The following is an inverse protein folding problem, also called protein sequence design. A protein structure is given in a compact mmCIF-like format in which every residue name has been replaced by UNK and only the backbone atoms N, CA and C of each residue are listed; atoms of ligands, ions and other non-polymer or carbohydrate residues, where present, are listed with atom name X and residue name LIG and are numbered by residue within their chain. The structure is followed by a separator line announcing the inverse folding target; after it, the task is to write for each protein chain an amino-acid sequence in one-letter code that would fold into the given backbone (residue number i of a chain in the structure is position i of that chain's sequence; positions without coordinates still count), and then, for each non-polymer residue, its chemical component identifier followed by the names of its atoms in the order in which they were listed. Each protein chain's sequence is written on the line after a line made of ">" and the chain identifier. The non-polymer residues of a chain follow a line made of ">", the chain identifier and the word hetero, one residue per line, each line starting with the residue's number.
data_IF_816766850158
#
_entry.id   IF_816766850158
#
_cell.length_a   1.000
_cell.length_b   1.000
_cell.length_c   1.000
_cell.angle_alpha   90.00
_cell.angle_beta   90.00
_cell.angle_gamma   90.00
#
_symmetry.space_group_name_H-M   'P 1'
#
loop_
_entity.id
_entity.type
_entity.pdbx_description
1 polymer ?
#
# COMPACT_ATOMS: atom_id res chain seq x y z
N UNK A 1 -37.99 -34.50 21.59
CA UNK A 1 -37.81 -35.39 20.19
C UNK A 1 -38.71 -34.67 19.19
N UNK A 2 -39.84 -33.79 19.12
CA UNK A 2 -40.78 -33.31 18.09
C UNK A 2 -40.04 -31.93 17.45
N UNK A 3 -39.49 -31.23 18.28
CA UNK A 3 -38.39 -29.82 17.71
C UNK A 3 -37.50 -29.69 17.02
N UNK A 4 -36.68 -31.66 17.05
CA UNK A 4 -35.50 -31.74 16.19
C UNK A 4 -36.29 -32.04 15.05
N UNK A 5 -36.96 -32.33 14.48
CA UNK A 5 -37.59 -32.90 13.18
C UNK A 5 -38.34 -31.79 12.36
N UNK A 6 -39.27 -30.39 13.18
CA UNK A 6 -39.24 -29.28 12.34
C UNK A 6 -37.76 -28.62 12.22
N UNK A 7 -37.14 -28.70 12.91
CA UNK A 7 -35.81 -27.72 12.11
C UNK A 7 -35.02 -28.53 10.95
N UNK A 8 -34.86 -30.16 10.98
CA UNK A 8 -35.20 -30.55 9.40
C UNK A 8 -35.63 -30.34 8.49
N UNK A 9 -36.94 -30.27 8.49
CA UNK A 9 -37.78 -30.18 7.41
C UNK A 9 -37.57 -28.79 6.73
N UNK A 10 -37.61 -27.39 7.92
CA UNK A 10 -37.17 -26.07 7.42
C UNK A 10 -36.15 -25.93 6.46
N UNK A 11 -34.90 -26.90 7.12
CA UNK A 11 -33.38 -26.78 6.33
C UNK A 11 -33.73 -28.01 4.72
N UNK A 12 -34.26 -28.82 4.87
CA UNK A 12 -34.42 -29.79 3.74
C UNK A 12 -35.62 -28.55 2.77
N UNK A 13 -36.40 -27.62 3.17
CA UNK A 13 -37.15 -26.91 2.61
C UNK A 13 -36.32 -25.90 2.07
N UNK A 14 -35.89 -25.05 2.36
CA UNK A 14 -34.04 -24.00 2.28
C UNK A 14 -33.64 -24.47 1.21
N UNK A 15 -33.03 -25.80 1.38
CA UNK A 15 -31.77 -26.17 0.55
C UNK A 15 -32.73 -27.26 -1.08
N UNK A 16 -33.90 -27.18 -1.06
CA UNK A 16 -34.61 -27.72 -2.53
C UNK A 16 -35.45 -26.36 -2.93
N UNK A 17 -35.66 -25.09 -2.47
CA UNK A 17 -35.85 -24.31 -3.01
C UNK A 17 -34.20 -23.69 -3.83
N UNK A 18 -33.26 -23.59 -3.01
CA UNK A 18 -32.11 -23.11 -3.54
C UNK A 18 -31.67 -23.77 -4.94
N UNK A 19 -31.66 -25.26 -4.61
CA UNK A 19 -31.42 -26.12 -5.95
C UNK A 19 -32.23 -26.11 -7.30
N UNK A 20 -33.20 -25.53 -6.92
CA UNK A 20 -34.41 -25.51 -7.88
C UNK A 20 -33.82 -23.73 -8.35
N UNK A 21 -34.03 -22.78 -7.60
CA UNK A 21 -33.27 -22.15 -8.41
C UNK A 21 -32.13 -21.98 -9.27
N UNK A 22 -31.08 -22.64 -8.86
CA UNK A 22 -29.83 -22.75 -9.78
C UNK A 22 -30.20 -23.96 -11.09
N UNK A 23 -30.86 -24.79 -10.97
CA UNK A 23 -31.45 -25.63 -11.73
C UNK A 23 -32.34 -24.73 -13.25
N UNK A 24 -33.30 -23.97 -12.52
CA UNK A 24 -33.48 -22.88 -13.46
C UNK A 24 -32.79 -22.10 -13.94
N UNK A 25 -31.63 -21.07 -13.28
CA UNK A 25 -30.80 -20.23 -13.70
C UNK A 25 -30.19 -21.29 -14.90
N UNK A 26 -29.78 -22.81 -14.56
CA UNK A 26 -29.03 -23.65 -15.85
C UNK A 26 -29.54 -23.76 -17.25
N UNK A 27 -31.11 -23.88 -16.72
CA UNK A 27 -31.93 -24.34 -17.83
C UNK A 27 -32.08 -22.51 -18.94
N UNK A 28 -32.14 -21.37 -18.29
CA UNK A 28 -32.42 -20.50 -18.95
C UNK A 28 -31.01 -19.65 -19.25
N UNK A 29 -29.89 -20.07 -18.70
CA UNK A 29 -28.71 -20.37 -19.40
C UNK A 29 -28.46 -20.99 -20.78
N UNK A 30 -28.50 -22.40 -20.64
CA UNK A 30 -28.31 -23.48 -21.51
C UNK A 30 -29.81 -23.32 -23.44
N UNK A 31 -30.59 -22.70 -22.91
CA UNK A 31 -31.93 -22.51 -23.86
C UNK A 31 -31.78 -20.98 -24.51
N UNK A 32 -30.94 -19.98 -23.95
CA UNK A 32 -30.63 -18.89 -25.31
C UNK A 32 -29.03 -18.84 -26.00
N UNK A 33 -28.44 -20.02 -25.48
CA UNK A 33 -27.12 -20.16 -26.30
C UNK A 33 -27.49 -20.82 -28.39
N UNK A 34 -28.32 -20.75 -28.52
CA UNK A 34 -28.19 -21.43 -30.03
C UNK A 34 -29.01 -20.99 -30.86
N UNK A 35 -28.82 -19.61 -31.31
CA UNK A 35 -29.26 -18.49 -32.65
C UNK A 35 -28.28 -18.03 -32.33
N UNK A 36 -26.78 -17.72 -33.20
CA UNK A 36 -26.40 -16.94 -34.28
C UNK A 36 -24.85 -17.17 -34.83
N UNK A 37 -24.78 -18.26 -34.88
CA UNK A 37 -22.84 -17.99 -35.83
C UNK A 37 -23.23 -16.90 -37.14
N UNK A 38 -22.51 -15.91 -36.40
CA UNK A 38 -21.89 -14.97 -37.82
C UNK A 38 -20.58 -15.08 -37.65
N UNK A 39 -19.79 -15.72 -38.65
CA UNK A 39 -18.41 -15.36 -38.44
C UNK A 39 -17.97 -14.10 -38.98
N UNK A 40 -18.01 -13.60 -37.73
CA UNK A 40 -16.98 -12.45 -37.69
C UNK A 40 -16.30 -11.37 -36.63
N UNK A 41 -15.46 -12.77 -35.77
CA UNK A 41 -15.06 -12.56 -34.22
C UNK A 41 -13.92 -12.85 -34.12
N UNK A 42 -12.99 -13.60 -35.24
CA UNK A 42 -12.21 -14.00 -34.92
C UNK A 42 -10.69 -13.06 -35.31
N UNK A 43 -10.70 -12.61 -36.28
CA UNK A 43 -9.97 -11.36 -37.05
C UNK A 43 -9.62 -10.15 -36.20
N UNK A 44 -10.37 -9.69 -35.23
CA UNK A 44 -10.45 -8.82 -34.38
C UNK A 44 -9.64 -8.17 -33.22
N UNK A 45 -8.73 -9.42 -32.51
CA UNK A 45 -7.85 -9.68 -31.99
C UNK A 45 -6.02 -9.32 -32.39
N UNK A 46 -5.94 -9.05 -33.88
CA UNK A 46 -4.71 -8.18 -34.01
C UNK A 46 -4.34 -6.86 -33.47
N UNK A 47 -5.56 -5.67 -33.27
CA UNK A 47 -5.43 -4.84 -33.62
C UNK A 47 -5.22 -4.82 -31.11
N UNK A 48 -3.69 -5.01 -31.58
CA UNK A 48 -3.07 -3.83 -30.29
C UNK A 48 -3.50 -3.01 -30.61
N UNK A 49 -4.11 -1.95 -29.52
CA UNK A 49 -4.33 -1.24 -29.35
C UNK A 49 -3.25 0.32 -29.47
N UNK A 50 -2.66 0.82 -30.63
CA UNK A 50 -1.68 1.21 -30.62
C UNK A 50 -1.73 2.50 -30.07
N UNK A 51 -1.40 2.38 -28.84
CA UNK A 51 -0.85 3.71 -27.65
C UNK A 51 0.25 4.27 -27.90
N UNK A 52 0.02 5.17 -28.55
CA UNK A 52 1.36 5.88 -28.96
C UNK A 52 2.27 5.86 -28.11
N UNK A 53 3.84 5.62 -28.31
CA UNK A 53 4.82 5.44 -27.12
C UNK A 53 4.51 7.25 -26.56
N UNK A 54 4.48 7.76 -25.33
CA UNK A 54 4.37 8.72 -25.04
C UNK A 54 6.06 8.82 -25.03
N UNK A 55 5.70 10.37 -24.95
CA UNK A 55 7.82 10.98 -24.79
C UNK A 55 7.75 11.52 -23.50
N UNK A 56 6.90 11.20 -22.88
CA UNK A 56 7.12 11.48 -21.00
C UNK A 56 7.42 10.39 -20.21
N UNK A 57 8.48 10.68 -19.46
CA UNK A 57 8.47 9.50 -18.19
C UNK A 57 6.95 8.96 -17.42
N UNK A 58 7.05 7.45 -17.18
CA UNK A 58 5.81 7.87 -16.88
C UNK A 58 5.57 8.10 -15.07
N UNK A 59 6.59 8.40 -14.63
CA UNK A 59 6.99 9.13 -13.33
C UNK A 59 6.71 10.75 -13.59
N UNK A 60 6.44 11.47 -14.14
CA UNK A 60 6.46 12.93 -14.18
C UNK A 60 4.75 12.98 -14.13
N UNK A 61 3.76 12.27 -14.75
CA UNK A 61 2.62 12.10 -14.72
C UNK A 61 1.86 11.96 -13.67
N UNK A 62 2.36 11.42 -12.69
CA UNK A 62 1.63 10.79 -11.59
C UNK A 62 2.29 11.51 -10.08
N UNK A 63 3.97 12.15 -10.49
CA UNK A 63 4.47 12.57 -9.18
C UNK A 63 3.85 13.97 -8.79
N UNK A 64 3.98 14.27 -7.35
CA UNK A 64 3.69 15.20 -7.33
C UNK A 64 5.07 16.57 -7.70
N UNK A 65 4.97 17.48 -8.45
CA UNK A 65 5.87 18.22 -9.23
C UNK A 65 6.38 19.65 -8.23
N UNK A 66 5.44 20.40 -7.55
CA UNK A 66 6.37 21.26 -6.69
C UNK A 66 6.69 21.03 -5.62
N UNK A 67 7.15 20.20 -5.45
CA UNK A 67 8.32 20.10 -3.82
C UNK A 67 9.60 19.70 -4.35
N UNK A 68 9.28 18.39 -5.27
CA UNK A 68 10.71 17.48 -5.96
C UNK A 68 11.05 16.82 -4.77
N UNK A 69 10.04 16.58 -3.82
CA UNK A 69 10.52 15.07 -2.56
C UNK A 69 11.16 13.92 -3.78
N UNK A 70 12.06 13.29 -2.54
CA UNK A 70 12.24 11.86 -2.73
C UNK A 70 12.01 11.20 -1.34
N UNK A 71 11.23 10.27 -1.39
CA UNK A 71 11.17 9.50 -0.07
C UNK A 71 11.81 8.24 -0.19
N UNK A 72 12.21 8.07 0.73
CA UNK A 72 13.08 6.54 1.25
C UNK A 72 12.78 5.58 1.90
N UNK A 73 11.95 4.63 1.41
CA UNK A 73 11.44 3.55 2.69
C UNK A 73 12.54 2.45 2.68
N UNK A 74 12.83 2.25 4.09
CA UNK A 74 13.67 1.32 4.66
C UNK A 74 13.10 0.60 4.97
N UNK A 75 13.07 -0.77 5.26
CA UNK A 75 12.39 -2.53 6.09
C UNK A 75 13.71 -3.01 6.62
N UNK A 76 14.16 -3.29 7.75
CA UNK A 76 15.08 -3.92 8.42
C UNK A 76 14.48 -4.88 9.33
N UNK A 77 15.03 -6.35 8.87
CA UNK A 77 14.31 -7.77 9.41
C UNK A 77 16.00 -7.61 10.73
N UNK A 78 14.87 -7.20 12.04
CA UNK A 78 16.15 -7.32 13.26
C UNK A 78 15.60 -8.64 13.47
N UNK A 79 17.07 -9.46 14.37
CA UNK A 79 16.93 -10.25 15.55
C UNK A 79 16.09 -10.23 16.35
N UNK A 80 15.09 -11.17 16.15
CA UNK A 80 14.20 -11.15 17.38
C UNK A 80 14.75 -10.83 18.81
N UNK A 81 15.87 -11.08 19.28
CA UNK A 81 16.41 -11.00 20.73
C UNK A 81 17.14 -9.68 20.46
N UNK A 82 17.20 -9.16 19.51
CA UNK A 82 18.05 -7.42 19.97
C UNK A 82 16.76 -6.03 19.53
N UNK A 83 15.36 -6.88 19.21
CA UNK A 83 14.49 -5.95 18.79
C UNK A 83 14.76 -4.30 19.67
N UNK A 84 14.60 -4.89 20.69
CA UNK A 84 14.84 -3.48 21.94
C UNK A 84 15.80 -2.66 21.80
N UNK A 85 16.77 -3.63 21.88
CA UNK A 85 18.07 -2.78 21.53
C UNK A 85 18.45 -1.71 20.15
N UNK A 86 18.39 -2.53 19.20
CA UNK A 86 17.65 -2.30 18.20
C UNK A 86 16.80 -0.57 17.98
N UNK A 87 15.77 -0.55 18.61
CA UNK A 87 14.68 -0.13 18.81
C UNK A 87 15.47 1.82 19.34
N UNK A 88 16.31 1.09 20.50
CA UNK A 88 16.56 1.97 21.47
C UNK A 88 17.80 2.81 21.08
N UNK A 89 18.70 2.60 19.93
CA UNK A 89 19.80 2.87 18.97
C UNK A 89 19.40 3.28 17.96
N UNK A 90 17.92 3.41 17.84
CA UNK A 90 17.21 3.85 16.23
C UNK A 90 16.78 5.50 17.43
N UNK A 91 16.04 5.17 17.92
CA UNK A 91 15.39 6.32 19.06
C UNK A 91 16.47 7.68 19.52
N UNK A 92 17.70 7.05 19.68
CA UNK A 92 18.89 7.93 19.86
C UNK A 92 19.23 8.69 18.76
N UNK A 93 19.77 7.88 17.55
CA UNK A 93 19.98 8.68 16.67
C UNK A 93 18.96 9.08 15.63
N UNK A 94 18.20 8.25 14.88
CA UNK A 94 17.25 8.79 13.88
C UNK A 94 16.34 10.54 14.45
N UNK A 95 16.34 10.95 15.30
CA UNK A 95 15.90 12.26 16.09
C UNK A 95 17.05 13.32 15.25
N UNK A 96 17.98 12.73 15.95
CA UNK A 96 19.46 13.33 15.92
C UNK A 96 19.85 14.21 14.23
N UNK A 97 19.61 13.11 13.59
CA UNK A 97 19.10 13.78 11.95
C UNK A 97 18.09 14.13 11.54
N UNK A 98 16.99 13.90 12.07
CA UNK A 98 15.88 14.55 11.70
C UNK A 98 15.71 16.22 12.12
N UNK A 99 16.40 16.57 13.15
CA UNK A 99 16.37 17.96 13.63
C UNK A 99 17.73 18.53 13.35
N UNK A 100 18.29 18.28 12.89
CA UNK A 100 20.31 18.95 12.27
C UNK A 100 19.76 19.49 10.62
N UNK A 101 19.82 21.06 11.42
CA UNK A 101 19.98 21.70 9.99
C UNK A 101 20.51 21.48 8.71
N UNK A 102 21.34 20.90 9.06
CA UNK A 102 22.59 20.55 7.95
C UNK A 102 22.31 19.81 7.02
N UNK A 103 21.52 18.75 7.27
CA UNK A 103 20.89 17.79 6.87
C UNK A 103 19.73 17.79 6.24
N UNK A 104 19.49 18.18 4.68
CA UNK A 104 17.66 19.00 4.22
C UNK A 104 16.82 17.36 3.65
N UNK A 105 16.60 16.73 5.16
CA UNK A 105 15.93 15.64 5.30
C UNK A 105 15.38 15.55 5.89
N UNK A 106 13.96 14.90 6.06
CA UNK A 106 12.72 15.00 7.39
C UNK A 106 12.51 13.41 7.80
N UNK A 107 12.67 12.62 9.06
CA UNK A 107 12.00 11.36 8.89
C UNK A 107 10.21 11.52 9.09
N UNK A 108 9.78 10.84 8.41
CA UNK A 108 8.44 10.98 8.02
C UNK A 108 7.42 10.22 8.58
N UNK A 109 8.83 9.12 9.43
CA UNK A 109 8.02 7.95 10.59
C UNK A 109 8.71 7.09 10.71
N UNK A 110 8.51 6.14 11.89
CA UNK A 110 9.52 4.97 12.31
C UNK A 110 8.08 3.66 13.03
N UNK A 111 8.71 2.81 12.50
CA UNK A 111 7.10 2.08 13.01
C UNK A 111 7.89 0.59 13.11
N UNK A 112 7.34 -0.20 14.12
CA UNK A 112 7.65 -1.65 14.39
C UNK A 112 6.10 -2.38 13.54
N UNK A 113 6.50 -3.11 12.96
CA UNK A 113 5.50 -4.28 12.57
C UNK A 113 4.92 -5.01 13.69
N UNK A 114 3.43 -5.15 13.83
CA UNK A 114 2.91 -5.92 15.03
C UNK A 114 2.03 -6.88 13.68
N UNK A 115 1.60 -6.95 12.62
CA UNK A 115 1.04 -7.79 12.15
C UNK A 115 1.34 -8.05 10.42
N UNK A 116 2.13 -9.09 10.20
CA UNK A 116 2.62 -9.04 8.77
C UNK A 116 4.20 -9.60 9.50
N UNK A 117 4.91 -9.69 8.61
CA UNK A 117 6.56 -10.09 8.75
C UNK A 117 6.83 -9.57 10.56
N UNK A 118 6.98 -10.00 11.37
CA UNK A 118 7.35 -9.92 12.99
C UNK A 118 8.76 -9.10 13.16
N UNK A 119 9.16 -8.82 13.97
CA UNK A 119 10.45 -8.29 14.17
C UNK A 119 11.18 -7.25 13.02
N UNK A 120 10.31 -6.77 12.42
CA UNK A 120 10.57 -5.88 11.23
C UNK A 120 10.29 -3.91 11.51
N UNK A 121 11.60 -3.40 11.65
CA UNK A 121 11.12 -2.42 11.74
C UNK A 121 11.21 -1.95 9.80
N UNK A 122 10.38 -0.16 10.32
CA UNK A 122 10.04 0.23 8.84
C UNK A 122 10.25 1.62 9.42
N UNK A 123 11.17 2.63 8.02
CA UNK A 123 11.54 3.55 8.51
C UNK A 123 11.52 4.60 7.13
N UNK A 124 10.99 5.54 7.11
CA UNK A 124 10.42 6.48 5.76
C UNK A 124 10.99 7.79 6.26
N UNK A 125 11.67 8.34 5.72
CA UNK A 125 12.75 9.23 5.33
C UNK A 125 12.24 10.29 3.79
N UNK A 126 11.90 11.38 4.29
CA UNK A 126 11.77 12.59 2.96
C UNK A 126 13.38 13.30 2.53
N UNK A 127 13.34 13.62 1.53
CA UNK A 127 14.41 14.15 0.87
C UNK A 127 14.15 15.77 0.09
N UNK A 128 13.79 16.96 0.42
CA UNK A 128 13.67 18.01 -0.47
C UNK A 128 14.70 18.25 -0.82
N UNK A 129 14.64 18.78 -2.32
CA UNK A 129 15.21 18.73 -3.40
C UNK A 129 15.72 17.22 -3.77
N UNK A 130 15.19 16.39 -3.84
CA UNK A 130 15.61 15.42 -4.49
C UNK A 130 16.97 14.51 -4.14
N UNK A 131 17.01 13.92 -5.45
CA UNK A 131 18.30 12.78 -5.41
C UNK A 131 19.52 14.00 -5.07
N UNK A 132 19.78 15.20 -5.61
CA UNK A 132 21.23 15.67 -4.71
C UNK A 132 20.78 15.92 -3.46
N UNK A 133 19.94 16.09 -2.98
CA UNK A 133 19.80 16.22 -1.50
C UNK A 133 19.75 15.02 -0.64
N UNK A 134 19.36 14.14 -0.76
CA UNK A 134 19.59 12.78 -0.63
C UNK A 134 21.10 12.35 -0.85
N UNK A 135 21.51 12.91 -1.69
CA UNK A 135 23.34 12.36 -2.03
C UNK A 135 23.88 13.36 -0.68
N UNK A 136 24.12 14.71 -0.56
CA UNK A 136 24.35 15.15 0.34
C UNK A 136 24.23 14.81 1.45
N UNK A 137 23.23 14.59 2.00
CA UNK A 137 23.03 13.88 3.49
C UNK A 137 23.69 12.62 3.41
N UNK A 138 23.94 11.38 2.68
CA UNK A 138 24.39 10.35 2.65
C UNK A 138 26.08 10.62 2.48
N UNK A 139 26.47 11.32 2.15
CA UNK A 139 27.88 11.89 2.13
C UNK A 139 28.40 12.47 3.15
N UNK A 140 27.70 13.34 3.70
CA UNK A 140 27.82 13.86 5.58
C UNK A 140 27.51 12.67 6.55
N UNK A 141 26.97 11.97 6.45
CA UNK A 141 26.97 10.99 7.19
C UNK A 141 28.05 9.78 6.59
N UNK A 142 28.66 9.66 6.14
CA UNK A 142 29.75 8.67 6.07
C UNK A 142 30.79 9.00 6.87
N UNK A 143 31.13 10.89 6.95
CA UNK A 143 32.18 11.20 7.62
C UNK A 143 32.10 11.70 9.05
N UNK A 144 30.66 11.09 9.76
CA UNK A 144 30.43 11.19 11.09
C UNK A 144 30.24 9.95 11.66
N UNK A 145 29.72 10.36 12.77
CA UNK A 145 29.46 9.03 14.23
C UNK A 145 28.39 8.43 13.85
N UNK A 146 27.19 8.49 12.89
CA UNK A 146 26.58 7.61 12.10
C UNK A 146 27.05 6.73 11.07
N UNK A 147 28.30 6.57 11.03
CA UNK A 147 29.14 5.40 10.73
C UNK A 147 29.44 4.28 12.02
N UNK A 148 29.65 4.84 13.27
CA UNK A 148 29.33 4.07 14.55
C UNK A 148 27.43 3.22 14.55
N UNK A 149 26.52 3.81 14.61
CA UNK A 149 25.28 3.53 14.33
C UNK A 149 25.29 2.27 13.70
N UNK A 150 25.50 2.76 12.27
CA UNK A 150 25.44 2.10 11.06
C UNK A 150 26.22 0.18 11.18
N UNK A 151 27.61 0.77 12.01
CA UNK A 151 28.19 -1.08 12.48
C UNK A 151 27.27 -1.12 13.57
N UNK A 152 26.97 -0.45 14.74
CA UNK A 152 26.32 -1.43 15.59
C UNK A 152 24.76 -1.67 15.68
N UNK A 153 24.00 -1.06 14.58
CA UNK A 153 22.71 -1.80 14.16
C UNK A 153 22.97 -2.81 12.86
N UNK A 154 24.14 -3.12 12.33
CA UNK A 154 24.38 -3.74 11.36
C UNK A 154 24.25 -5.67 12.19
N UNK A 155 25.05 -5.82 13.67
CA UNK A 155 25.54 -6.86 14.31
C UNK A 155 23.89 -7.12 14.66
N UNK A 156 22.89 -6.22 15.14
CA UNK A 156 21.35 -6.70 15.02
C UNK A 156 20.56 -7.12 14.00
N UNK A 157 20.49 -6.67 12.87
CA UNK A 157 20.21 -7.07 11.29
C UNK A 157 20.08 -8.79 11.26
N UNK A 158 18.79 -9.18 10.53
CA UNK A 158 18.93 -10.62 9.68
C UNK A 158 18.42 -10.33 8.13
N UNK A 159 18.20 -9.05 8.00
CA UNK A 159 18.06 -8.88 6.50
C UNK A 159 17.58 -6.96 6.10
N UNK A 160 18.64 -6.71 5.11
CA UNK A 160 17.77 -4.86 5.03
C UNK A 160 17.10 -4.74 3.32
N UNK A 161 16.08 -4.16 3.28
CA UNK A 161 15.69 -3.95 1.57
C UNK A 161 15.30 -2.00 2.46
N UNK A 162 15.86 -1.60 0.88
CA UNK A 162 15.39 -0.07 1.11
C UNK A 162 14.58 0.16 -0.63
N UNK A 163 13.98 1.14 -0.36
CA UNK A 163 13.23 1.93 -1.72
C UNK A 163 13.16 3.05 -2.07
N UNK A 164 13.64 3.76 -3.53
CA UNK A 164 13.43 5.21 -3.48
C UNK A 164 11.51 5.63 -3.82
N UNK A 165 10.80 6.66 -3.78
CA UNK A 165 9.51 6.25 -4.14
C UNK A 165 9.80 7.98 -4.03
N UNK A 166 8.36 7.91 -4.67
CA UNK A 166 7.79 9.65 -5.28
C UNK A 166 6.07 9.18 -4.75
N UNK A 167 5.82 10.22 -4.13
CA UNK A 167 4.17 10.74 -3.70
C UNK A 167 3.57 10.69 -5.06
N UNK A 168 2.19 10.55 -5.17
CA UNK A 168 0.70 10.84 -6.08
C UNK A 168 0.45 11.93 -6.02
N UNK A 169 0.86 12.83 -6.92
CA UNK A 169 0.19 14.13 -7.41
C UNK A 169 -1.53 14.29 -6.66
N UNK A 170 -2.39 13.41 -6.59
CA UNK A 170 -3.94 13.65 -6.34
C UNK A 170 -3.41 12.97 -4.49
N UNK A 171 -2.42 12.43 -3.69
CA UNK A 171 -2.21 12.16 -2.25
C UNK A 171 -1.55 13.53 -1.44
N UNK A 172 -2.34 13.22 -0.05
CA UNK A 172 -1.94 13.98 0.69
C UNK A 172 -0.02 14.03 1.23
N UNK A 173 0.11 14.91 1.36
CA UNK A 173 1.68 14.59 2.27
C UNK A 173 1.18 14.33 3.72
N UNK A 174 1.86 13.32 4.32
CA UNK A 174 2.16 12.96 5.46
C UNK A 174 2.48 13.99 6.54
N UNK A 175 1.42 14.61 7.27
CA UNK A 175 1.70 15.18 8.26
C UNK A 175 1.14 14.25 9.86
N UNK A 176 1.64 15.16 10.83
CA UNK A 176 1.27 14.61 12.14
C UNK A 176 -0.28 14.84 12.89
N UNK A 177 -0.68 13.84 13.21
CA UNK A 177 -2.01 13.48 13.34
C UNK A 177 -2.41 13.42 14.68
N UNK A 178 -3.73 13.78 15.20
CA UNK A 178 -4.01 13.32 17.12
C UNK A 178 -4.38 12.07 16.97
N UNK A 179 -3.31 11.48 18.34
CA UNK A 179 -4.08 10.26 18.56
C UNK A 179 -2.83 9.62 19.62
N UNK A 180 -3.19 8.09 20.06
CA UNK A 180 -2.26 7.08 19.66
C UNK A 180 -2.68 6.86 18.17
N UNK A 181 -2.19 6.59 17.33
CA UNK A 181 -2.40 5.74 15.67
C UNK A 181 -1.65 4.38 15.79
N UNK A 182 -2.33 3.46 14.95
CA UNK A 182 -1.83 2.60 14.42
C UNK A 182 -1.71 2.51 13.06
N UNK A 183 -0.37 2.30 12.40
CA UNK A 183 -0.42 2.62 10.73
C UNK A 183 -0.47 1.18 9.98
N UNK A 184 -1.37 0.86 8.96
CA UNK A 184 -1.51 -0.08 7.71
C UNK A 184 -0.55 0.62 6.86
N UNK A 185 0.65 -0.26 6.59
CA UNK A 185 1.37 0.23 4.71
C UNK A 185 0.91 -1.33 4.54
N UNK A 186 0.48 -1.03 3.03
CA UNK A 186 -0.16 -1.87 2.28
C UNK A 186 1.07 -1.78 0.68
N UNK A 187 1.48 -2.58 0.15
CA UNK A 187 2.62 -2.69 -0.92
C UNK A 187 1.62 -3.22 -2.16
N UNK A 188 1.52 -2.91 -3.03
CA UNK A 188 0.95 -3.65 -4.37
C UNK A 188 2.15 -3.80 -5.02
N UNK A 189 2.52 -4.95 -5.28
CA UNK A 189 3.40 -4.91 -7.13
C UNK A 189 2.23 -5.06 -8.18
N UNK A 190 2.38 -4.23 -9.13
CA UNK A 190 1.58 -4.01 -9.82
C UNK A 190 2.26 -4.92 -11.42
N UNK A 191 1.47 -5.18 -12.50
CA UNK A 191 1.96 -5.60 -13.77
C UNK A 191 2.63 -4.52 -14.28
N UNK A 192 4.07 -5.06 -14.73
CA UNK A 192 4.73 -4.15 -15.67
C UNK A 192 3.60 -3.34 -16.74
N UNK A 193 3.87 -2.23 -16.84
CA UNK A 193 3.54 -1.19 -17.73
C UNK A 193 1.50 -1.35 -17.32
N UNK A 194 1.29 -1.08 -15.93
CA UNK A 194 -0.34 -1.06 -15.59
C UNK A 194 -0.44 0.27 -14.37
N UNK A 195 0.70 0.65 -14.06
CA UNK A 195 0.34 2.11 -12.85
C UNK A 195 -0.09 3.27 -13.36
N UNK A 196 -0.02 3.31 -14.69
CA UNK A 196 -0.35 4.62 -15.15
C UNK A 196 -1.96 4.12 -15.29
N UNK A 197 -2.69 3.45 -15.78
CA UNK A 197 -4.28 3.10 -15.83
C UNK A 197 -4.29 2.70 -14.02
N UNK A 198 -3.52 1.66 -13.35
CA UNK A 198 -3.98 2.25 -11.67
C UNK A 198 -3.90 3.17 -10.88
N UNK A 199 -3.10 3.69 -11.45
CA UNK A 199 -2.97 5.10 -10.55
C UNK A 199 -4.84 6.29 -11.37
N UNK A 200 -4.54 6.32 -12.24
CA UNK A 200 -6.30 6.83 -12.47
C UNK A 200 -7.43 6.42 -11.88
N UNK A 201 -7.16 4.64 -11.95
CA UNK A 201 -8.53 4.24 -10.76
C UNK A 201 -8.29 5.01 -9.12
N UNK A 202 -7.11 5.27 -8.90
CA UNK A 202 -6.90 5.34 -7.30
C UNK A 202 -7.03 7.20 -6.97
N UNK A 203 -6.83 7.81 -8.35
CA UNK A 203 -6.97 9.18 -8.35
C UNK A 203 -8.78 9.19 -8.08
N UNK A 204 -9.43 8.16 -8.10
CA UNK A 204 -10.90 8.64 -7.85
C UNK A 204 -11.27 8.03 -6.69
N UNK A 205 -10.23 6.71 -6.39
CA UNK A 205 -10.66 5.91 -5.02
C UNK A 205 -9.96 6.75 -3.71
N UNK A 206 -9.49 7.37 -3.48
CA UNK A 206 -8.77 8.62 -2.88
C UNK A 206 -9.71 9.27 -2.35
N UNK A 207 -10.71 9.87 -3.19
CA UNK A 207 -11.16 11.08 -2.81
C UNK A 207 -12.86 10.26 -1.72
N UNK A 208 -13.13 9.09 -1.79
CA UNK A 208 -14.04 8.36 -1.72
C UNK A 208 -13.36 7.80 -0.10
N UNK A 209 -11.74 7.67 0.05
CA UNK A 209 -11.38 7.36 1.15
C UNK A 209 -10.96 8.34 2.29
N UNK A 210 -10.76 9.07 1.52
CA UNK A 210 -10.01 10.55 2.70
C UNK A 210 -10.89 10.79 3.34
N UNK A 211 -12.77 10.96 3.27
CA UNK A 211 -13.72 11.03 3.92
C UNK A 211 -13.42 10.49 5.33
N UNK A 212 -12.93 9.34 5.31
CA UNK A 212 -12.59 8.90 7.14
C UNK A 212 -11.26 9.19 7.97
N UNK A 213 -10.63 10.12 6.92
CA UNK A 213 -9.55 10.74 7.13
C UNK A 213 -8.36 9.74 7.53
N UNK A 214 -8.31 9.02 7.11
CA UNK A 214 -7.47 7.75 7.06
C UNK A 214 -6.03 7.22 6.42
N UNK A 215 -5.93 8.54 5.38
CA UNK A 215 -5.56 8.63 4.36
C UNK A 215 -3.85 9.63 4.68
N UNK A 216 -2.59 8.47 5.08
CA UNK A 216 -1.77 9.31 5.09
C UNK A 216 -0.57 10.06 4.21
N UNK A 217 -0.26 8.94 3.22
CA UNK A 217 0.61 8.86 2.18
C UNK A 217 0.13 7.82 1.19
N UNK A 218 0.31 8.32 -0.21
CA UNK A 218 0.44 7.18 -1.11
C UNK A 218 2.15 7.46 -2.09
N UNK A 219 2.49 6.26 -2.23
CA UNK A 219 3.61 6.49 -3.11
C UNK A 219 4.23 5.28 -4.13
N UNK A 220 5.24 5.51 -5.16
CA UNK A 220 5.34 4.48 -5.78
C UNK A 220 7.04 4.37 -6.39
N UNK A 221 7.44 3.23 -6.60
CA UNK A 221 9.03 2.53 -6.44
C UNK A 221 9.43 3.44 -7.74
N UNK A 222 10.87 3.90 -7.64
CA UNK A 222 11.62 4.54 -8.66
C UNK A 222 12.43 3.52 -9.07
N UNK A 223 13.33 3.23 -7.47
CA UNK A 223 14.48 2.45 -7.39
C UNK A 223 14.23 1.31 -6.49
N UNK A 224 14.64 0.54 -6.65
CA UNK A 224 14.33 -0.94 -5.90
C UNK A 224 13.63 -2.06 -6.48
N UNK A 225 12.77 -2.48 -5.87
CA UNK A 225 11.36 -3.40 -6.11
C UNK A 225 10.67 -2.22 -7.01
N UNK A 226 10.70 -2.46 -8.67
CA UNK A 226 9.93 -1.31 -9.63
C UNK A 226 8.41 -1.67 -9.61
N UNK A 227 7.87 -0.43 -10.27
CA UNK A 227 6.08 -0.81 -10.50
C UNK A 227 5.40 -1.68 -8.76
N UNK A 228 5.84 -0.90 -7.53
CA UNK A 228 5.47 -1.13 -6.64
C UNK A 228 4.50 -0.05 -5.95
N UNK A 229 3.65 -0.10 -5.50
CA UNK A 229 2.88 0.94 -5.08
C UNK A 229 2.59 0.73 -3.53
N UNK A 230 2.98 2.14 -2.52
CA UNK A 230 2.73 1.98 -1.23
C UNK A 230 1.74 2.59 -0.91
N UNK A 231 0.96 2.27 -0.18
CA UNK A 231 -0.33 2.90 0.73
C UNK A 231 0.22 3.17 2.39
N UNK A 232 0.17 4.14 2.81
CA UNK A 232 0.04 4.94 4.22
C UNK A 232 -1.00 4.81 4.59
N UNK A 233 -1.64 4.08 5.60
CA UNK A 233 -2.60 4.91 6.49
C UNK A 233 -2.82 4.68 7.58
N UNK A 234 -3.57 5.34 8.64
CA UNK A 234 -4.19 5.77 9.93
C UNK A 234 -5.10 5.81 10.43
N UNK A 235 -5.47 4.67 11.56
CA UNK A 235 -6.70 4.09 12.29
C UNK A 235 -5.91 4.28 13.91
N UNK A 236 -7.10 4.78 14.73
CA UNK A 236 -7.08 4.37 15.97
C UNK A 236 -6.81 2.85 16.67
N UNK A 237 -7.48 2.49 16.19
CA UNK A 237 -7.20 1.33 16.56
C UNK A 237 -7.71 0.05 15.64
N UNK A 238 -6.86 -1.42 15.79
CA UNK A 238 -7.66 -2.50 14.54
C UNK A 238 -9.35 -2.52 14.36
N UNK A 239 -10.54 -1.95 15.31
CA UNK A 239 -11.76 -1.96 14.80
C UNK A 239 -11.97 -1.01 14.18
N UNK A 240 -11.45 0.37 14.62
CA UNK A 240 -11.96 1.31 13.52
C UNK A 240 -11.07 1.34 12.09
N UNK A 241 -10.33 0.27 12.06
CA UNK A 241 -9.74 0.08 10.72
C UNK A 241 -10.47 -0.76 10.25
N UNK A 242 -11.44 -1.87 10.49
CA UNK A 242 -12.18 -2.43 10.27
C UNK A 242 -13.54 -1.74 9.99
N UNK A 243 -13.88 -1.25 10.62
CA UNK A 243 -15.37 -0.13 10.49
C UNK A 243 -15.28 0.45 9.47
N UNK A 244 -14.17 1.26 9.23
CA UNK A 244 -13.64 2.30 7.82
C UNK A 244 -13.59 1.31 7.02
N UNK A 245 -13.13 0.43 6.54
CA UNK A 245 -12.82 -0.38 4.89
C UNK A 245 -14.26 -0.94 5.20
N UNK A 246 -14.80 -1.62 5.56
CA UNK A 246 -16.59 -1.78 5.15
C UNK A 246 -17.55 -0.86 5.22
N UNK A 247 -17.16 0.63 5.86
CA UNK A 247 -17.95 1.56 5.68
C UNK A 247 -17.71 1.92 3.59
N UNK A 248 -16.75 2.34 3.68
CA UNK A 248 -15.94 1.95 2.19
C UNK A 248 -16.63 1.15 0.92
N UNK A 249 -17.06 -0.12 0.72
CA UNK A 249 -18.20 -0.66 0.47
C UNK A 249 -20.00 -0.40 0.17
N UNK A 250 -19.83 0.91 1.33
CA UNK A 250 -21.10 1.53 1.46
C UNK A 250 -21.06 3.22 0.53
N UNK A 251 -20.06 3.05 -0.35
CA UNK A 251 -19.35 4.36 -1.13
C UNK A 251 -20.13 3.91 -2.52
N UNK A 252 -20.50 4.76 -3.09
CA UNK A 252 -20.82 4.64 -4.73
C UNK A 252 -19.68 4.47 -5.26
N UNK A 253 -19.60 3.79 -6.19
CA UNK A 253 -18.17 3.64 -7.32
C UNK A 253 -16.53 2.92 -6.91
N UNK A 254 -17.09 2.83 -5.23
CA UNK A 254 -15.88 1.33 -4.68
C UNK A 254 -15.86 0.56 -5.22
N UNK A 255 -16.79 -0.23 -5.70
CA UNK A 255 -16.89 -1.21 -6.17
C UNK A 255 -16.40 -1.40 -7.68
N UNK A 256 -16.95 -0.87 -8.52
CA UNK A 256 -16.23 -0.33 -9.45
C UNK A 256 -14.67 -0.37 -9.62
N UNK A 257 -13.79 0.78 -8.81
CA UNK A 257 -12.70 0.80 -8.61
C UNK A 257 -11.44 -0.50 -7.92
N UNK A 258 -12.38 -1.03 -7.46
CA UNK A 258 -11.87 -2.39 -6.99
C UNK A 258 -11.85 -3.19 -7.83
N UNK A 259 -12.96 -3.47 -8.56
CA UNK A 259 -13.57 -4.62 -10.30
C UNK A 259 -12.03 -4.28 -10.70
N UNK A 260 -11.77 -3.09 -11.31
CA UNK A 260 -10.55 -2.82 -12.19
C UNK A 260 -9.42 -2.79 -11.87
N UNK A 261 -8.90 -2.41 -10.37
CA UNK A 261 -7.57 -2.25 -10.03
C UNK A 261 -6.79 -3.65 -9.52
N UNK A 262 -7.75 -4.41 -8.84
CA UNK A 262 -7.18 -6.09 -8.36
C UNK A 262 -7.02 -6.52 -9.50
N UNK A 263 -7.41 -6.97 -10.98
CA UNK A 263 -6.26 -7.81 -11.80
C UNK A 263 -5.09 -6.90 -12.28
N UNK A 264 -4.65 -6.38 -11.79
CA UNK A 264 -3.65 -5.13 -12.33
C UNK A 264 -2.43 -5.47 -11.65
N UNK A 265 -2.83 -6.40 -10.30
CA UNK A 265 -2.00 -6.47 -9.05
C UNK A 265 -1.07 -7.60 -9.13
N UNK A 266 -0.23 -8.28 -9.08
CA UNK A 266 0.46 -9.42 -9.28
C UNK A 266 0.91 -9.92 -7.42
N UNK A 267 1.12 -9.04 -6.61
CA UNK A 267 1.29 -9.17 -5.20
C UNK A 267 0.70 -8.11 -4.82
N UNK A 268 0.63 -8.51 -3.41
CA UNK A 268 -0.04 -7.47 -2.35
C UNK A 268 0.26 -8.16 -1.21
N UNK A 269 0.58 -7.20 0.02
CA UNK A 269 0.71 -7.16 1.39
C UNK A 269 -0.27 -6.16 1.96
N UNK A 270 -0.26 -6.58 3.63
CA UNK A 270 -0.71 -5.52 4.19
C UNK A 270 -0.01 -5.85 5.65
N UNK A 271 0.38 -5.06 5.80
CA UNK A 271 1.55 -4.52 7.35
C UNK A 271 0.94 -3.68 8.39
N UNK A 272 0.27 -4.28 9.53
CA UNK A 272 0.45 -3.52 10.64
C UNK A 272 0.99 -2.94 11.62
N UNK A 273 1.50 -1.58 11.64
CA UNK A 273 2.70 -1.19 12.19
C UNK A 273 2.27 -0.05 13.67
N UNK A 274 2.85 -0.46 14.56
CA UNK A 274 3.16 0.52 15.69
C UNK A 274 4.00 1.32 15.87
N UNK A 275 3.63 3.21 16.19
CA UNK A 275 4.90 3.94 16.06
C UNK A 275 5.90 3.89 16.97
N UNK A 276 7.04 3.94 16.54
CA UNK A 276 8.21 3.96 17.77
C UNK A 276 7.80 5.50 18.82
N UNK A 277 8.34 5.41 19.85
CA UNK A 277 8.18 6.74 20.70
C UNK A 277 8.86 7.57 19.85
N UNK A 278 9.83 7.84 19.14
CA UNK A 278 10.11 8.92 18.24
C UNK A 278 9.57 9.21 17.20
N UNK A 279 8.73 8.79 16.54
CA UNK A 279 8.25 8.54 15.42
C UNK A 279 7.20 10.34 15.49
N UNK A 280 7.79 10.70 14.21
CA UNK A 280 7.22 12.18 13.80
C UNK A 280 5.63 11.83 13.98
N UNK A 281 4.93 10.71 13.30
CA UNK A 281 3.68 10.36 13.13
C UNK A 281 3.42 9.36 14.17
N UNK A 282 3.29 9.85 15.64
CA UNK A 282 2.80 9.03 16.82
C UNK A 282 1.42 9.29 16.79
#
# INVERSE_FOLDING_TARGET
>A
LLIRALWLHVALWAASCLVLLVLHLCVWFHHRSLAAFREDSWFKSLFVRKVDPRKDAHSHLLAKKEDSNLYKIQFHNVKPECLDAYNELCEDILPSIHTDPEYPCELVGTWNTWYGEQDQAVHMWRYRGGYPALTEVMNKLRQNKFMDYRSERGKMLLSRRNQLLLEFSFWNEPVPRPGPNIYELRSYQLRPGTMIEWGNYWARAIEIRQQNHEAVGGFFSQIGSLYTVHHLWAYKDLQSREDTRNAAWQRDGWDEIVYYTVPLIQHMESRIMIPMKTSPLK
#
